data_IF_782272052312
#
_entry.id   IF_782272052312
#
_cell.length_a   1.000
_cell.length_b   1.000
_cell.length_c   1.000
_cell.angle_alpha   90.00
_cell.angle_beta   90.00
_cell.angle_gamma   90.00
#
_symmetry.space_group_name_H-M   'P 1'
#
loop_
_entity.id
_entity.type
_entity.pdbx_description
1 polymer ?
#
# COMPACT_ATOMS: atom_id res chain seq x y z
N UNK A 1 13.67 -9.10 -14.14
CA UNK A 1 13.59 -7.58 -14.61
C UNK A 1 12.85 -7.01 -12.75
N UNK A 2 13.44 -6.27 -12.40
CA UNK A 2 12.34 -5.74 -11.16
C UNK A 2 11.68 -4.77 -11.53
N UNK A 3 10.51 -4.53 -11.73
CA UNK A 3 9.79 -3.84 -11.93
C UNK A 3 9.99 -2.89 -11.48
N UNK A 4 10.00 -1.71 -11.89
CA UNK A 4 9.67 -0.40 -10.79
C UNK A 4 8.85 -0.33 -10.75
N UNK A 5 8.28 0.09 -9.29
CA UNK A 5 7.25 0.49 -8.53
C UNK A 5 7.24 2.13 -9.02
N UNK A 6 6.13 2.04 -10.05
CA UNK A 6 5.97 3.80 -10.12
C UNK A 6 5.29 3.78 -9.03
N UNK A 7 5.77 5.15 -8.33
CA UNK A 7 4.79 5.86 -7.38
C UNK A 7 3.86 6.85 -8.38
N UNK A 8 2.83 6.38 -8.74
CA UNK A 8 2.25 7.18 -9.52
C UNK A 8 1.74 8.31 -9.02
N UNK A 9 2.26 9.59 -9.75
CA UNK A 9 1.33 11.07 -9.23
C UNK A 9 -0.21 11.08 -9.68
N UNK A 10 -0.78 10.23 -9.53
CA UNK A 10 -2.12 10.08 -9.59
C UNK A 10 -3.05 10.68 -7.93
N UNK A 11 -4.36 10.92 -8.03
CA UNK A 11 -5.42 11.46 -7.10
C UNK A 11 -5.12 10.30 -6.44
N UNK A 12 -5.10 10.45 -4.89
CA UNK A 12 -4.88 9.49 -4.01
C UNK A 12 -6.32 9.25 -3.80
N UNK A 13 -6.90 8.06 -4.75
CA UNK A 13 -8.01 7.35 -4.83
C UNK A 13 -8.81 6.64 -3.61
N UNK A 14 -8.02 6.54 -2.19
CA UNK A 14 -8.34 6.00 -1.49
C UNK A 14 -8.30 6.39 -0.02
N UNK A 15 -8.44 6.08 1.41
CA UNK A 15 -7.95 6.84 2.56
C UNK A 15 -6.96 7.41 3.35
N UNK A 16 -5.72 7.15 2.33
CA UNK A 16 -4.77 7.37 2.01
C UNK A 16 -4.16 9.15 1.75
N UNK A 17 -5.32 9.17 1.11
CA UNK A 17 -5.72 10.51 0.88
C UNK A 17 -5.74 11.72 1.90
N UNK A 18 -6.50 11.17 3.41
CA UNK A 18 -5.99 11.92 4.18
C UNK A 18 -4.92 12.29 4.94
N UNK A 19 -4.10 11.08 5.03
CA UNK A 19 -2.80 10.88 5.50
C UNK A 19 -2.01 11.23 5.03
N UNK A 20 -1.79 11.72 3.47
CA UNK A 20 -0.77 11.93 2.96
C UNK A 20 -1.63 13.74 3.12
N UNK A 21 -2.40 14.71 2.56
CA UNK A 21 -2.86 15.34 3.32
C UNK A 21 -2.80 16.38 4.06
N UNK A 22 -2.77 15.39 5.90
CA UNK A 22 -2.07 15.67 6.56
C UNK A 22 -0.71 15.85 6.52
N UNK A 23 0.37 15.87 6.13
CA UNK A 23 1.51 15.82 6.03
C UNK A 23 2.28 14.23 6.54
N UNK A 24 0.94 12.92 6.54
CA UNK A 24 1.84 12.08 7.28
C UNK A 24 2.43 11.49 5.80
N UNK A 25 3.58 10.57 5.79
CA UNK A 25 4.20 9.62 5.05
C UNK A 25 3.36 8.50 4.88
N UNK A 26 2.95 7.88 3.64
CA UNK A 26 2.07 7.36 2.95
C UNK A 26 2.63 6.22 1.72
N UNK A 27 2.66 5.06 2.28
CA UNK A 27 3.04 4.13 0.76
C UNK A 27 1.44 3.52 0.78
N UNK A 28 0.76 3.38 -0.60
CA UNK A 28 -0.28 2.75 -1.10
C UNK A 28 0.39 1.53 -2.09
N UNK A 29 0.52 0.86 -2.14
CA UNK A 29 0.91 -0.47 -3.14
C UNK A 29 -0.57 -1.04 -3.16
N UNK A 30 -1.10 -0.54 -4.68
CA UNK A 30 -1.96 -1.20 -5.52
C UNK A 30 -1.58 -1.14 -6.83
N UNK A 31 -1.86 -2.50 -7.15
CA UNK A 31 -1.76 -3.32 -8.45
C UNK A 31 -3.63 -2.68 -9.10
N UNK A 32 -3.16 -2.03 -10.45
CA UNK A 32 -4.45 -2.50 -11.40
C UNK A 32 -4.66 -3.52 -11.94
N UNK A 33 -6.11 -3.65 -11.60
CA UNK A 33 -6.21 -5.52 -12.39
C UNK A 33 -7.68 -5.45 -13.18
N UNK A 34 -8.04 -6.07 -14.91
CA UNK A 34 -9.45 -5.79 -15.37
C UNK A 34 -10.81 -5.45 -14.67
N UNK A 35 -11.03 -7.00 -13.42
CA UNK A 35 -11.97 -6.96 -12.87
C UNK A 35 -12.63 -6.30 -12.31
N UNK A 36 -11.82 -4.59 -11.65
CA UNK A 36 -11.95 -3.86 -10.69
C UNK A 36 -13.02 -3.43 -11.49
N UNK A 37 -14.34 -2.91 -10.12
CA UNK A 37 -15.42 -2.15 -10.59
C UNK A 37 -16.83 -2.86 -11.19
N UNK A 38 -16.06 -4.61 -11.54
CA UNK A 38 -17.21 -5.14 -12.56
C UNK A 38 -17.48 -6.05 -11.78
N UNK A 39 -18.83 -7.13 -12.84
CA UNK A 39 -19.28 -8.51 -11.41
C UNK A 39 -18.16 -9.27 -11.67
N UNK A 40 -16.95 -9.27 -12.32
CA UNK A 40 -15.85 -10.23 -12.16
C UNK A 40 -15.28 -10.26 -11.26
N UNK A 41 -14.96 -9.06 -10.18
CA UNK A 41 -14.25 -9.22 -9.17
C UNK A 41 -14.57 -10.15 -7.95
N UNK A 42 -14.60 -11.54 -8.22
CA UNK A 42 -14.57 -12.41 -8.11
C UNK A 42 -13.66 -13.19 -6.93
N UNK A 43 -13.50 -14.01 -6.28
CA UNK A 43 -12.16 -14.60 -5.29
C UNK A 43 -11.58 -15.54 -6.71
N UNK A 44 -12.25 -16.06 -7.45
CA UNK A 44 -12.11 -16.52 -8.86
C UNK A 44 -11.13 -15.73 -9.50
N UNK A 45 -10.61 -14.31 -9.74
CA UNK A 45 -10.04 -13.96 -10.04
C UNK A 45 -8.87 -13.70 -9.28
N UNK A 46 -9.04 -14.11 -8.22
CA UNK A 46 -7.83 -14.01 -7.16
C UNK A 46 -6.82 -14.96 -7.68
N UNK A 47 -5.43 -14.26 -7.76
CA UNK A 47 -4.11 -15.43 -7.72
C UNK A 47 -4.06 -15.36 -6.69
N UNK A 48 -3.74 -16.73 -6.01
CA UNK A 48 -3.12 -17.24 -4.10
C UNK A 48 -1.80 -17.26 -4.50
N UNK A 49 -0.72 -17.38 -5.27
CA UNK A 49 0.58 -16.52 -5.12
C UNK A 49 0.49 -15.51 -4.59
N UNK A 50 -0.03 -14.36 -5.81
CA UNK A 50 0.07 -13.13 -5.74
C UNK A 50 -0.36 -12.71 -4.31
N UNK A 51 -1.62 -13.32 -3.63
CA UNK A 51 -1.99 -12.97 -2.20
C UNK A 51 -1.08 -13.15 -1.22
N UNK A 52 -0.63 -14.64 -0.93
CA UNK A 52 0.53 -15.18 -0.59
C UNK A 52 1.70 -13.87 -0.50
N UNK A 53 2.26 -13.51 -1.87
CA UNK A 53 3.58 -12.66 -1.87
C UNK A 53 2.92 -11.55 -1.39
N UNK A 54 1.98 -11.15 -1.62
CA UNK A 54 1.91 -9.59 -1.06
C UNK A 54 1.72 -9.90 0.53
N UNK A 55 1.21 -11.17 1.20
CA UNK A 55 1.22 -10.82 2.68
C UNK A 55 2.37 -11.09 2.95
N UNK A 56 3.68 -11.67 2.79
CA UNK A 56 4.79 -11.77 2.84
C UNK A 56 5.24 -10.66 3.12
N UNK A 57 5.23 -10.01 2.23
CA UNK A 57 6.20 -8.39 2.10
C UNK A 57 5.74 -7.39 2.58
N UNK A 58 4.10 -7.26 2.76
CA UNK A 58 3.62 -6.79 4.10
C UNK A 58 4.12 -7.26 5.36
N UNK A 59 4.07 -7.86 6.01
CA UNK A 59 4.28 -8.82 7.12
C UNK A 59 5.52 -8.35 7.53
N UNK A 60 6.71 -8.58 6.40
CA UNK A 60 8.19 -8.44 6.21
C UNK A 60 8.56 -6.65 6.31
N UNK A 61 7.56 -5.96 5.63
CA UNK A 61 7.76 -4.37 6.02
C UNK A 61 7.16 -3.80 7.68
N UNK A 62 6.11 -4.32 7.71
CA UNK A 62 5.76 -4.06 9.34
C UNK A 62 6.82 -4.34 10.37
N UNK A 63 6.98 -5.92 10.16
CA UNK A 63 8.25 -6.10 11.49
C UNK A 63 9.39 -5.28 11.44
N UNK A 64 10.07 -4.76 10.23
CA UNK A 64 10.98 -3.92 9.57
C UNK A 64 10.84 -2.61 10.17
N UNK A 65 9.00 -2.14 10.45
CA UNK A 65 8.77 -0.57 10.55
C UNK A 65 8.96 -0.72 12.16
N UNK A 66 8.79 -1.93 12.87
CA UNK A 66 8.42 -2.37 13.89
C UNK A 66 9.64 -1.91 15.14
N UNK A 67 10.59 -2.46 14.27
CA UNK A 67 12.26 -2.47 14.91
C UNK A 67 13.31 -1.30 14.61
N UNK A 68 12.25 -0.20 13.72
CA UNK A 68 13.04 0.78 12.88
C UNK A 68 13.36 2.16 14.12
N UNK A 69 13.98 2.88 14.16
CA UNK A 69 14.29 3.98 15.30
C UNK A 69 13.25 4.81 14.21
N UNK A 70 12.06 4.97 14.90
CA UNK A 70 10.94 5.98 14.73
C UNK A 70 11.28 7.06 15.71
N UNK A 71 11.80 8.13 15.40
CA UNK A 71 11.62 9.35 16.03
C UNK A 71 10.62 9.77 16.54
N UNK A 72 9.91 10.33 17.80
CA UNK A 72 9.10 10.90 18.10
C UNK A 72 8.18 11.86 17.30
N UNK A 73 6.96 11.57 16.76
CA UNK A 73 6.18 12.09 16.17
C UNK A 73 6.32 13.82 16.37
N UNK A 74 7.22 14.51 15.44
CA UNK A 74 7.37 15.64 15.15
C UNK A 74 6.23 16.70 16.29
N UNK A 75 6.52 17.71 17.41
CA UNK A 75 5.12 18.32 17.38
C UNK A 75 4.73 19.08 16.97
N UNK A 76 4.65 19.78 15.86
CA UNK A 76 3.71 20.31 15.08
C UNK A 76 2.54 18.56 14.49
N UNK A 77 2.73 17.65 14.89
CA UNK A 77 1.58 16.65 14.15
C UNK A 77 0.75 16.12 15.55
N UNK A 78 1.42 16.64 16.90
CA UNK A 78 0.22 16.06 18.25
C UNK A 78 -0.36 17.53 18.68
#
# INVERSE_FOLDING_TARGET
>A
EVAKATIGGGSWRTDAQWFHQAGVPVAWPVAGYPEYHTDGDLPSAMDKADLQAVADAAADLVGKLATAPIQPVPQQFR
#
